data_IF_093163471835
#
_entry.id   IF_093163471835
#
_cell.length_a   1.000
_cell.length_b   1.000
_cell.length_c   1.000
_cell.angle_alpha   90.00
_cell.angle_beta   90.00
_cell.angle_gamma   90.00
#
_symmetry.space_group_name_H-M   'P 1'
#
loop_
_entity.id
_entity.type
_entity.pdbx_description
1 polymer ?
#
# COMPACT_ATOMS: atom_id res chain seq x y z
N UNK A 1 -15.24 37.68 10.23
CA UNK A 1 -16.47 37.20 9.67
C UNK A 1 -16.39 36.71 8.34
N UNK A 2 -15.58 36.93 7.42
CA UNK A 2 -15.48 36.49 6.00
C UNK A 2 -13.91 35.25 6.02
N UNK A 3 -12.91 35.74 7.01
CA UNK A 3 -12.22 35.11 6.80
C UNK A 3 -12.96 34.10 7.34
N UNK A 4 -13.52 33.59 8.90
CA UNK A 4 -14.14 32.40 9.08
C UNK A 4 -14.93 31.55 8.31
N UNK A 5 -16.18 32.53 7.20
CA UNK A 5 -16.51 32.04 6.22
C UNK A 5 -16.00 31.07 5.01
N UNK A 6 -14.75 31.78 4.82
CA UNK A 6 -13.73 31.43 3.47
C UNK A 6 -13.50 30.14 4.07
N UNK A 7 -12.88 29.78 5.31
CA UNK A 7 -12.25 28.72 6.20
C UNK A 7 -13.19 27.82 6.24
N UNK A 8 -14.41 27.70 7.12
CA UNK A 8 -15.98 27.10 6.86
C UNK A 8 -15.82 26.35 5.50
N UNK A 9 -16.20 27.10 4.55
CA UNK A 9 -16.05 26.30 2.60
C UNK A 9 -15.00 26.21 1.94
N UNK A 10 -14.07 26.02 2.51
CA UNK A 10 -13.00 25.40 2.22
C UNK A 10 -12.62 24.21 2.29
N UNK A 11 -12.54 23.84 3.85
CA UNK A 11 -12.69 22.93 4.82
C UNK A 11 -13.61 22.04 4.96
N UNK A 12 -15.18 22.42 4.14
CA UNK A 12 -16.64 22.24 4.13
C UNK A 12 -16.08 20.96 2.47
N UNK A 13 -16.02 22.23 1.80
CA UNK A 13 -15.36 21.32 0.26
C UNK A 13 -14.74 20.25 0.50
N UNK A 14 -13.27 20.26 1.38
CA UNK A 14 -12.28 19.48 1.74
C UNK A 14 -12.95 18.35 1.91
N UNK A 15 -13.94 18.54 3.27
CA UNK A 15 -14.90 16.93 3.90
C UNK A 15 -15.78 16.56 2.59
N UNK A 16 -16.21 17.02 1.89
CA UNK A 16 -17.41 16.48 0.79
C UNK A 16 -16.79 16.29 -0.37
N UNK A 17 -15.62 16.42 -0.86
CA UNK A 17 -14.53 15.84 -1.58
C UNK A 17 -14.30 14.31 -1.03
N UNK A 18 -13.39 14.55 -0.17
CA UNK A 18 -12.86 13.32 0.50
C UNK A 18 -14.04 12.35 0.74
N UNK A 19 -15.05 12.53 1.38
CA UNK A 19 -16.57 11.88 1.13
C UNK A 19 -16.71 11.24 0.24
N UNK A 20 -17.07 12.14 -1.14
CA UNK A 20 -17.62 11.57 -2.48
C UNK A 20 -16.22 10.85 -2.94
N UNK A 21 -15.08 10.84 -3.01
CA UNK A 21 -14.21 10.02 -3.67
C UNK A 21 -13.30 9.02 -2.53
N UNK A 22 -13.90 8.69 -1.55
CA UNK A 22 -14.10 7.26 -0.68
C UNK A 22 -15.31 6.68 -0.83
N UNK A 23 -16.44 7.02 -0.90
CA UNK A 23 -17.54 6.61 -1.71
C UNK A 23 -17.33 5.89 -2.91
N UNK A 24 -16.65 6.77 -3.35
CA UNK A 24 -16.77 6.15 -5.37
C UNK A 24 -16.06 4.81 -5.00
N UNK A 25 -14.31 5.13 -4.83
CA UNK A 25 -13.67 3.84 -4.06
C UNK A 25 -14.29 2.52 -3.67
N UNK A 26 -14.98 2.59 -2.42
CA UNK A 26 -16.15 1.41 -2.20
C UNK A 26 -16.69 1.10 -2.84
N UNK A 27 -17.69 2.18 -3.42
CA UNK A 27 -18.82 1.31 -4.84
C UNK A 27 -17.99 0.48 -6.23
N UNK A 28 -16.51 1.19 -6.45
CA UNK A 28 -16.13 0.38 -7.27
C UNK A 28 -15.39 -0.88 -7.09
N UNK A 29 -15.25 -0.97 -5.84
CA UNK A 29 -14.62 -2.21 -5.60
C UNK A 29 -16.21 -3.56 -5.24
N UNK A 30 -16.93 -2.75 -5.08
CA UNK A 30 -18.25 -3.69 -4.20
C UNK A 30 -18.86 -3.77 -5.55
N UNK A 31 -19.23 -3.04 -6.54
CA UNK A 31 -19.81 -3.15 -7.94
C UNK A 31 -19.05 -4.19 -9.04
N UNK A 32 -17.60 -3.56 -9.13
CA UNK A 32 -16.88 -4.65 -10.10
C UNK A 32 -16.15 -5.51 -9.68
N UNK A 33 -16.74 -6.98 -9.74
CA UNK A 33 -15.96 -7.74 -9.97
C UNK A 33 -14.93 -8.45 -9.84
N UNK A 34 -14.22 -7.55 -10.95
CA UNK A 34 -13.06 -7.69 -11.66
C UNK A 34 -11.85 -7.47 -10.16
N UNK A 35 -12.39 -6.38 -9.38
CA UNK A 35 -11.75 -5.91 -8.26
C UNK A 35 -11.90 -6.64 -6.81
N UNK A 36 -12.51 -7.84 -7.30
CA UNK A 36 -12.57 -8.73 -5.94
C UNK A 36 -11.55 -9.55 -5.43
N UNK A 37 -10.28 -9.01 -5.29
CA UNK A 37 -9.15 -9.70 -5.14
C UNK A 37 -9.28 -9.29 -3.23
N UNK A 38 -8.30 -10.23 -2.11
CA UNK A 38 -8.23 -9.65 -0.84
C UNK A 38 -7.49 -8.23 -0.63
N UNK A 39 -6.46 -8.32 -1.88
CA UNK A 39 -6.14 -7.51 -1.59
C UNK A 39 -6.46 -5.94 -1.47
N UNK A 40 -8.10 -6.18 -2.06
CA UNK A 40 -8.91 -4.82 -2.28
C UNK A 40 -9.62 -4.50 -1.65
N UNK A 41 -10.12 -5.83 -0.49
CA UNK A 41 -10.26 -5.69 0.43
C UNK A 41 -9.69 -4.86 1.78
N UNK A 42 -8.85 -4.87 1.63
CA UNK A 42 -7.82 -4.02 2.87
C UNK A 42 -7.73 -2.79 2.15
N UNK A 43 -7.99 -1.75 0.86
CA UNK A 43 -7.99 -0.90 -0.14
C UNK A 43 -9.41 -0.13 0.61
N UNK A 44 -10.28 -0.92 0.26
CA UNK A 44 -11.16 -0.85 0.60
C UNK A 44 -11.59 -0.24 2.26
N UNK A 45 -10.83 -1.36 3.15
CA UNK A 45 -11.06 -0.86 4.50
C UNK A 45 -10.40 0.24 4.87
N UNK A 46 -9.39 0.86 4.04
CA UNK A 46 -8.94 2.03 4.34
C UNK A 46 -9.68 3.02 3.92
N UNK A 47 -10.36 2.95 2.24
CA UNK A 47 -11.00 3.72 2.48
C UNK A 47 -12.53 4.29 3.31
N UNK A 48 -13.09 2.84 3.99
CA UNK A 48 -14.08 3.33 4.75
C UNK A 48 -13.36 3.96 6.03
N UNK A 49 -12.24 3.81 6.24
CA UNK A 49 -11.83 4.43 7.06
C UNK A 49 -11.75 5.95 7.25
N UNK A 50 -10.99 6.37 5.97
CA UNK A 50 -11.12 7.67 5.18
C UNK A 50 -12.45 8.52 4.93
N UNK A 51 -13.20 7.56 4.89
CA UNK A 51 -14.94 7.90 4.67
C UNK A 51 -15.17 8.32 6.16
N UNK A 52 -15.16 7.50 7.14
CA UNK A 52 -15.24 8.00 8.68
C UNK A 52 -14.95 9.15 9.04
N UNK A 53 -13.34 9.68 8.96
CA UNK A 53 -12.52 11.07 9.09
C UNK A 53 -13.69 11.91 8.36
N UNK A 54 -13.75 11.83 7.21
CA UNK A 54 -14.63 12.78 6.49
C UNK A 54 -16.23 13.08 6.93
N UNK A 55 -17.33 12.50 7.38
CA UNK A 55 -18.26 12.39 7.88
C UNK A 55 -18.48 12.78 9.38
N UNK A 56 -17.21 11.92 10.17
CA UNK A 56 -17.68 11.85 11.74
C UNK A 56 -16.32 12.92 12.38
N UNK A 57 -15.50 12.96 11.37
CA UNK A 57 -14.16 14.08 12.32
C UNK A 57 -13.90 14.79 11.71
N UNK A 58 -14.20 15.28 10.51
CA UNK A 58 -13.57 16.81 9.63
C UNK A 58 -15.04 17.24 10.61
N UNK A 59 -16.68 17.14 9.86
CA UNK A 59 -17.14 18.10 10.49
C UNK A 59 -17.29 18.75 11.45
N UNK A 60 -17.09 18.23 12.76
CA UNK A 60 -17.28 18.64 13.89
C UNK A 60 -15.52 19.26 14.86
N UNK A 61 -14.79 19.16 13.55
CA UNK A 61 -13.46 20.30 13.51
C UNK A 61 -13.50 21.41 12.98
N UNK A 62 -14.61 21.16 12.19
CA UNK A 62 -14.86 22.41 11.40
C UNK A 62 -15.72 23.72 12.47
N UNK A 63 -17.04 22.86 13.00
CA UNK A 63 -17.63 23.74 14.18
C UNK A 63 -16.34 24.24 15.46
N UNK A 64 -15.77 23.25 15.86
CA UNK A 64 -14.73 23.49 16.80
C UNK A 64 -13.90 24.99 16.60
N UNK A 65 -13.22 24.55 15.28
CA UNK A 65 -12.82 25.84 14.62
C UNK A 65 -12.98 27.35 14.42
N UNK A 66 -14.60 27.18 13.79
CA UNK A 66 -15.19 28.09 13.91
C UNK A 66 -15.94 29.11 14.79
N UNK A 67 -16.38 28.32 15.79
CA UNK A 67 -16.46 28.68 17.27
C UNK A 67 -15.97 28.73 18.22
N UNK A 68 -14.39 28.61 17.44
CA UNK A 68 -13.08 28.43 18.65
C UNK A 68 -13.36 27.97 20.00
N UNK A 69 -14.83 27.41 20.37
CA UNK A 69 -15.15 26.57 21.68
C UNK A 69 -15.49 25.48 21.44
N UNK A 70 -15.58 24.94 22.19
CA UNK A 70 -15.90 22.98 21.80
C UNK A 70 -18.29 23.37 22.91
N UNK A 71 -19.37 23.58 21.79
CA UNK A 71 -20.17 23.39 22.51
C UNK A 71 -21.11 22.27 22.42
N UNK A 72 -20.71 21.10 22.10
CA UNK A 72 -21.27 19.56 22.09
C UNK A 72 -21.39 18.67 23.15
N UNK A 73 -20.90 19.50 24.58
CA UNK A 73 -20.85 18.33 25.56
C UNK A 73 -19.54 17.61 25.51
N UNK A 74 -19.41 16.86 26.76
CA UNK A 74 -18.22 16.13 26.87
C UNK A 74 -18.49 14.56 26.04
N UNK A 75 -19.97 14.22 25.89
CA UNK A 75 -20.17 12.87 25.60
C UNK A 75 -19.59 13.25 23.67
N UNK A 76 -20.05 14.31 23.11
CA UNK A 76 -19.80 14.32 22.13
C UNK A 76 -18.50 14.52 21.48
N UNK A 77 -17.44 15.04 22.45
CA UNK A 77 -16.14 15.25 22.70
C UNK A 77 -15.30 13.86 22.44
N UNK A 78 -15.96 13.10 23.90
CA UNK A 78 -15.24 11.72 24.10
C UNK A 78 -15.46 10.77 22.83
N UNK A 79 -16.43 10.74 22.23
CA UNK A 79 -16.62 9.99 21.07
C UNK A 79 -15.91 10.40 20.04
N UNK A 80 -16.02 12.17 19.85
CA UNK A 80 -15.27 12.73 18.49
C UNK A 80 -14.04 12.25 18.50
N UNK A 81 -12.99 12.64 19.61
CA UNK A 81 -11.52 12.20 19.72
C UNK A 81 -11.34 10.55 19.94
N UNK A 82 -11.86 9.93 20.55
CA UNK A 82 -12.03 8.21 19.75
C UNK A 82 -11.92 8.24 18.71
N UNK A 83 -12.77 8.13 18.22
CA UNK A 83 -13.26 7.93 16.47
C UNK A 83 -12.23 8.89 15.59
N UNK A 84 -11.67 9.87 15.91
CA UNK A 84 -10.25 10.63 15.09
C UNK A 84 -9.11 10.09 15.62
N UNK A 85 -8.69 9.35 16.90
CA UNK A 85 -7.57 8.32 17.23
C UNK A 85 -7.66 6.90 16.55
N UNK A 86 -9.21 6.46 16.53
CA UNK A 86 -9.26 5.24 15.83
C UNK A 86 -8.90 5.00 14.55
N UNK A 87 -9.55 5.92 13.92
CA UNK A 87 -9.70 5.88 12.42
C UNK A 87 -8.06 6.25 11.98
N UNK A 88 -7.21 7.52 12.48
CA UNK A 88 -5.99 7.89 12.33
C UNK A 88 -4.70 6.52 12.57
N UNK A 89 -5.36 5.65 13.58
CA UNK A 89 -4.02 4.09 14.12
C UNK A 89 -4.88 3.19 13.00
N UNK A 90 -5.94 3.12 12.51
CA UNK A 90 -6.70 2.29 11.23
C UNK A 90 -5.65 2.96 10.09
N UNK A 91 -5.76 4.00 9.80
CA UNK A 91 -5.45 4.28 8.28
C UNK A 91 -3.63 3.63 8.34
N UNK A 92 -2.75 4.22 9.31
CA UNK A 92 -1.69 3.50 9.37
C UNK A 92 -1.03 1.89 9.60
N UNK A 93 -2.51 1.67 10.21
CA UNK A 93 -2.31 0.05 10.60
C UNK A 93 -2.61 -0.64 8.70
N UNK A 94 -3.69 -0.08 8.37
CA UNK A 94 -4.32 -0.76 7.06
C UNK A 94 -3.03 -0.32 6.05
N UNK A 95 -2.55 0.43 6.11
CA UNK A 95 -1.65 0.40 4.95
C UNK A 95 -0.12 0.07 5.26
N UNK A 96 -0.11 -0.88 6.76
CA UNK A 96 1.14 -1.99 7.45
C UNK A 96 0.86 -2.86 6.74
N UNK A 97 -0.94 -3.40 6.93
CA UNK A 97 -1.28 -4.49 6.42
C UNK A 97 -1.25 -4.66 4.88
N UNK A 98 -1.59 -3.81 4.05
CA UNK A 98 -1.21 -3.57 2.50
C UNK A 98 0.33 -3.77 2.62
N UNK A 99 0.89 -3.13 2.43
CA UNK A 99 2.21 -3.54 3.01
C UNK A 99 2.84 -4.68 3.04
N UNK A 100 2.61 -5.62 4.36
CA UNK A 100 2.57 -6.62 4.17
C UNK A 100 2.03 -7.74 3.42
N UNK A 101 1.25 -7.62 3.05
CA UNK A 101 -0.05 -8.35 1.66
C UNK A 101 1.23 -8.13 0.25
N UNK A 102 1.69 -7.19 0.11
CA UNK A 102 2.35 -6.87 -1.23
C UNK A 102 4.49 -7.47 -0.65
N UNK A 103 4.50 -7.22 0.47
CA UNK A 103 5.57 -7.56 0.73
C UNK A 103 5.68 -9.58 0.47
N UNK A 104 4.81 -10.31 1.09
CA UNK A 104 4.79 -11.68 0.86
C UNK A 104 4.36 -12.15 -0.66
N UNK A 105 3.32 -11.44 -0.79
CA UNK A 105 3.03 -11.65 -2.99
C UNK A 105 4.39 -10.84 -3.49
N UNK A 106 5.22 -10.70 -2.78
CA UNK A 106 6.53 -10.64 -3.85
C UNK A 106 7.82 -11.79 -3.40
N UNK A 107 7.85 -11.68 -1.83
CA UNK A 107 8.71 -12.68 -1.68
C UNK A 107 8.30 -14.47 -2.06
N UNK A 108 7.16 -14.78 -1.84
CA UNK A 108 6.70 -15.90 -1.56
C UNK A 108 5.34 -16.16 -3.11
N UNK A 109 5.42 -15.60 -3.61
CA UNK A 109 4.50 -15.91 -4.71
C UNK A 109 3.72 -16.81 -4.99
N UNK A 110 4.55 -18.09 -5.18
CA UNK A 110 3.81 -19.16 -5.63
C UNK A 110 3.17 -19.56 -4.53
N UNK A 111 4.02 -19.68 -2.93
CA UNK A 111 2.64 -19.86 -1.93
C UNK A 111 2.04 -19.33 -1.17
N UNK A 112 2.21 -17.95 -1.29
CA UNK A 112 1.39 -16.91 -0.96
C UNK A 112 -0.08 -16.84 -1.95
N UNK A 113 0.49 -17.00 -3.20
CA UNK A 113 -0.58 -16.59 -4.36
C UNK A 113 -1.61 -18.05 -3.78
N UNK A 114 -1.88 -19.20 -3.53
CA UNK A 114 -2.48 -20.53 -3.21
C UNK A 114 -2.88 -19.87 -1.16
N UNK A 115 -2.34 -19.31 -0.37
CA UNK A 115 -2.82 -18.96 0.34
C UNK A 115 -3.77 -17.66 0.60
N UNK A 116 -3.66 -16.82 -0.56
CA UNK A 116 -4.13 -15.27 -0.12
C UNK A 116 -5.69 -15.63 -0.91
N UNK A 117 -6.40 -15.49 0.59
CA UNK A 117 -8.09 -15.71 0.61
C UNK A 117 -8.76 -14.43 1.37
N UNK A 118 -10.36 -14.34 1.06
CA UNK A 118 -10.56 -13.34 1.58
C UNK A 118 -10.76 -13.17 2.97
N UNK A 119 -11.08 -15.00 3.33
CA UNK A 119 -11.38 -14.49 4.61
C UNK A 119 -9.73 -14.39 5.60
N UNK A 120 -8.53 -14.43 4.88
CA UNK A 120 -7.53 -13.84 5.57
C UNK A 120 -7.72 -12.59 5.44
N UNK A 121 -7.51 -11.84 4.55
CA UNK A 121 -7.63 -10.55 4.36
C UNK A 121 -8.72 -9.79 5.50
N UNK A 122 -9.45 -10.47 5.55
CA UNK A 122 -11.13 -10.21 6.78
C UNK A 122 -10.02 -10.24 8.48
N UNK A 123 -9.57 -11.30 8.14
CA UNK A 123 -8.79 -11.39 9.94
C UNK A 123 -7.79 -10.29 10.01
N UNK A 124 -6.97 -10.00 9.09
CA UNK A 124 -6.18 -8.95 8.80
C UNK A 124 -6.76 -7.41 8.72
N UNK A 125 -8.28 -7.49 8.43
CA UNK A 125 -8.97 -6.08 8.51
C UNK A 125 -9.75 -6.20 10.15
N UNK A 126 -9.99 -7.29 10.96
CA UNK A 126 -10.94 -7.35 12.09
C UNK A 126 -9.43 -6.66 13.20
N UNK A 127 -8.07 -7.69 12.90
CA UNK A 127 -7.03 -7.03 13.64
C UNK A 127 -6.44 -5.52 13.58
N UNK A 128 -6.56 -5.24 12.82
CA UNK A 128 -6.30 -3.45 12.36
C UNK A 128 -7.26 -3.02 12.97
N UNK A 129 -8.61 -3.20 13.25
CA UNK A 129 -9.69 -2.58 14.12
C UNK A 129 -9.20 -2.40 15.50
N UNK A 130 -9.20 -3.67 16.08
CA UNK A 130 -9.15 -4.24 17.19
C UNK A 130 -8.31 -3.23 17.99
N UNK A 131 -6.96 -3.38 16.80
CA UNK A 131 -5.71 -2.62 17.57
C UNK A 131 -5.96 -1.47 17.88
N UNK A 132 -6.49 -0.30 16.65
CA UNK A 132 -6.88 0.78 16.62
C UNK A 132 -7.91 1.34 17.92
N UNK A 133 -9.25 0.56 18.13
CA UNK A 133 -9.51 0.76 19.12
C UNK A 133 -8.64 0.58 20.22
N UNK A 134 -8.25 -0.56 20.84
CA UNK A 134 -7.66 -0.89 21.92
C UNK A 134 -6.79 0.23 22.30
N UNK A 135 -5.73 1.11 20.96
CA UNK A 135 -5.21 2.07 21.17
C UNK A 135 -5.40 3.65 21.56
N UNK A 136 -6.88 3.62 21.32
CA UNK A 136 -7.40 4.79 21.20
C UNK A 136 -8.02 5.28 22.85
N UNK A 137 -8.73 4.11 23.52
CA UNK A 137 -9.21 3.54 24.30
C UNK A 137 -8.23 4.49 25.80
N UNK A 138 -7.21 4.23 26.09
CA UNK A 138 -6.58 5.03 27.13
C UNK A 138 -6.65 6.38 27.19
N UNK A 139 -6.14 7.24 26.03
CA UNK A 139 -6.57 8.54 26.35
C UNK A 139 -7.69 9.06 26.49
N UNK A 140 -8.83 8.67 26.59
CA UNK A 140 -9.69 9.08 26.98
C UNK A 140 -10.56 8.94 28.74
N UNK A 141 -10.24 7.65 29.01
CA UNK A 141 -9.99 6.94 30.13
C UNK A 141 -9.47 8.22 31.38
N UNK A 142 -8.00 8.46 30.39
CA UNK A 142 -7.37 9.26 31.40
C UNK A 142 -7.64 11.25 31.25
N UNK A 143 -8.40 11.52 30.20
CA UNK A 143 -8.80 12.85 30.14
C UNK A 143 -9.87 12.86 30.82
N UNK A 144 -11.27 11.91 31.74
CA UNK A 144 -11.59 12.15 32.41
C UNK A 144 -11.72 12.10 33.68
N UNK A 145 -10.25 12.14 33.88
CA UNK A 145 -9.57 12.45 35.28
C UNK A 145 -9.08 13.89 35.86
N UNK A 146 -8.93 14.14 34.62
CA UNK A 146 -8.24 15.91 34.76
C UNK A 146 -9.81 16.70 34.70
N UNK A 147 -9.36 17.72 35.41
CA UNK A 147 -9.82 19.48 35.55
C UNK A 147 -10.45 19.82 33.95
N UNK A 148 -10.94 19.01 33.01
CA UNK A 148 -11.08 19.59 32.14
C UNK A 148 -11.77 20.85 31.99
N UNK A 149 -11.44 22.35 31.09
CA UNK A 149 -13.02 23.23 31.38
C UNK A 149 -13.40 22.65 29.95
N UNK A 150 -14.96 23.26 30.37
CA UNK A 150 -15.93 22.84 29.57
C UNK A 150 -16.08 23.32 28.05
N UNK A 151 -15.16 24.09 27.86
CA UNK A 151 -14.96 25.07 26.27
C UNK A 151 -14.07 24.39 25.18
N UNK A 152 -12.92 23.29 25.70
CA UNK A 152 -12.31 22.88 25.08
C UNK A 152 -12.16 20.82 24.86
N UNK A 153 -12.12 21.55 23.75
CA UNK A 153 -12.34 19.73 23.25
C UNK A 153 -10.58 19.03 22.88
N UNK A 154 -9.58 18.83 24.04
CA UNK A 154 -8.43 18.19 23.49
C UNK A 154 -8.12 17.81 24.19
N UNK A 155 -7.01 16.57 23.92
CA UNK A 155 -6.78 15.74 25.12
C UNK A 155 -5.03 16.09 25.75
N UNK A 156 -5.19 16.36 26.63
CA UNK A 156 -4.57 17.11 27.94
C UNK A 156 -3.81 16.03 28.43
N UNK A 157 -1.99 15.89 28.14
CA UNK A 157 -1.69 14.96 29.02
C UNK A 157 -0.85 15.51 30.04
N UNK A 158 -1.31 14.82 31.38
CA UNK A 158 -0.96 15.10 32.46
C UNK A 158 0.45 14.97 33.28
N UNK A 159 0.56 13.54 32.37
CA UNK A 159 1.41 13.07 32.27
C UNK A 159 2.58 12.57 31.20
N UNK A 160 3.52 12.67 31.47
CA UNK A 160 5.06 12.11 30.15
C UNK A 160 4.38 10.72 29.49
N UNK A 161 3.65 9.91 30.62
CA UNK A 161 3.62 8.28 30.22
C UNK A 161 2.44 8.10 29.44
N UNK A 162 1.44 9.42 29.66
CA UNK A 162 0.25 8.91 29.14
C UNK A 162 0.37 9.79 27.37
N UNK A 163 1.45 10.75 27.47
CA UNK A 163 1.82 11.45 25.72
C UNK A 163 2.76 10.39 25.20
N UNK A 164 3.09 10.00 26.19
CA UNK A 164 4.16 8.78 25.43
C UNK A 164 3.59 7.21 24.48
N UNK A 165 2.41 6.83 25.50
CA UNK A 165 1.48 6.01 24.94
C UNK A 165 0.66 6.21 23.72
N UNK A 166 0.06 7.62 23.74
CA UNK A 166 -0.88 8.28 22.76
C UNK A 166 0.44 8.49 21.11
N UNK A 167 1.14 9.19 21.73
CA UNK A 167 2.26 9.16 20.59
C UNK A 167 2.77 8.12 19.49
N UNK A 168 3.53 7.10 20.37
CA UNK A 168 4.15 6.14 20.46
C UNK A 168 2.92 5.10 19.60
N UNK A 169 2.10 4.88 20.69
CA UNK A 169 1.44 3.49 20.00
C UNK A 169 0.51 3.71 18.81
N UNK A 170 -0.04 5.32 18.38
CA UNK A 170 -0.74 5.53 17.66
C UNK A 170 0.14 5.72 16.25
N UNK A 171 1.35 6.25 16.29
CA UNK A 171 2.15 6.68 15.03
C UNK A 171 3.40 6.00 15.46
N UNK A 172 4.31 6.30 16.02
CA UNK A 172 5.83 6.16 15.76
C UNK A 172 5.86 4.83 15.47
N UNK A 173 5.62 3.88 16.44
CA UNK A 173 5.32 2.18 16.43
C UNK A 173 4.78 1.73 15.08
N UNK A 174 3.60 2.12 14.65
CA UNK A 174 3.27 1.74 13.81
C UNK A 174 4.02 2.27 12.55
N UNK A 175 5.03 3.90 12.24
CA UNK A 175 5.59 4.08 11.26
C UNK A 175 6.82 3.37 11.30
N UNK A 176 7.52 3.19 12.32
CA UNK A 176 8.61 2.31 12.41
C UNK A 176 8.20 0.83 11.40
N UNK A 177 7.23 0.23 12.15
CA UNK A 177 6.72 -0.98 11.51
C UNK A 177 6.69 -1.07 9.94
N UNK A 178 5.63 0.07 9.61
CA UNK A 178 5.68 0.22 8.11
C UNK A 178 6.61 0.50 7.18
N UNK A 179 7.70 1.48 7.78
CA UNK A 179 8.92 1.63 7.23
C UNK A 179 10.06 0.48 6.98
N UNK A 180 9.68 -0.24 7.91
CA UNK A 180 10.53 -1.70 7.85
C UNK A 180 9.80 -2.64 6.88
N UNK A 181 9.05 -2.65 6.99
CA UNK A 181 7.98 -3.45 5.60
C UNK A 181 8.48 -2.89 3.97
N UNK A 182 8.35 -1.61 3.96
CA UNK A 182 8.59 -0.71 2.92
C UNK A 182 9.78 -1.35 2.65
N UNK A 183 10.94 -0.95 3.65
CA UNK A 183 12.37 -1.52 2.86
C UNK A 183 12.11 -2.60 2.67
N UNK A 184 11.66 -3.47 3.38
CA UNK A 184 11.82 -5.16 2.86
C UNK A 184 11.39 -5.75 1.24
N UNK A 185 10.12 -4.69 1.13
CA UNK A 185 9.60 -4.82 -0.29
C UNK A 185 10.53 -3.95 -1.37
N UNK A 186 11.12 -2.74 -0.87
CA UNK A 186 12.33 -2.21 -1.92
C UNK A 186 13.07 -2.99 -2.36
N UNK A 187 13.83 -3.49 -1.04
CA UNK A 187 15.02 -4.58 -1.20
C UNK A 187 14.62 -5.57 -1.81
N UNK A 188 13.61 -6.67 -1.67
CA UNK A 188 12.83 -7.88 -2.35
C UNK A 188 12.92 -7.52 -3.53
N UNK A 189 12.10 -6.44 -4.20
CA UNK A 189 11.35 -5.85 -5.39
C UNK A 189 12.87 -5.60 -6.56
N UNK A 190 13.86 -5.17 -5.89
CA UNK A 190 15.21 -4.95 -6.38
C UNK A 190 16.18 -6.47 -6.39
N UNK A 191 16.08 -6.94 -5.64
CA UNK A 191 16.98 -8.35 -5.71
C UNK A 191 16.24 -9.07 -7.14
N UNK A 192 14.56 -9.16 -7.20
CA UNK A 192 14.04 -9.82 -8.53
C UNK A 192 14.27 -9.24 -9.58
N UNK A 193 14.37 -7.78 -9.70
CA UNK A 193 14.80 -6.71 -10.86
C UNK A 193 15.94 -7.33 -11.56
N UNK A 194 16.96 -7.37 -10.61
CA UNK A 194 18.36 -7.76 -11.08
C UNK A 194 18.46 -9.18 -11.53
N UNK A 195 17.90 -9.96 -10.57
CA UNK A 195 17.70 -11.78 -10.88
C UNK A 195 16.86 -12.01 -12.50
N UNK A 196 15.87 -11.28 -12.28
CA UNK A 196 14.81 -11.22 -13.96
C UNK A 196 16.19 -10.68 -14.93
N UNK A 197 16.63 -9.69 -15.19
CA UNK A 197 17.88 -8.71 -15.73
C UNK A 197 19.11 -10.24 -15.80
N UNK A 198 19.45 -10.48 -15.25
CA UNK A 198 20.75 -11.68 -15.18
C UNK A 198 20.18 -12.67 -15.94
N UNK A 199 19.12 -13.42 -15.87
CA UNK A 199 18.25 -14.03 -16.11
C UNK A 199 18.15 -14.25 -17.91
N UNK A 200 17.63 -12.91 -17.96
CA UNK A 200 17.70 -12.16 -19.71
C UNK A 200 18.74 -11.97 -20.08
N UNK A 201 19.68 -11.74 -20.16
CA UNK A 201 21.34 -12.01 -20.75
C UNK A 201 21.37 -13.28 -20.73
N UNK A 202 21.94 -14.02 -19.65
CA UNK A 202 22.25 -15.63 -19.65
C UNK A 202 21.22 -16.33 -20.92
N UNK A 203 19.86 -15.59 -21.29
CA UNK A 203 18.69 -16.50 -22.48
C UNK A 203 19.20 -15.66 -23.44
N UNK A 204 19.92 -14.72 -23.42
CA UNK A 204 20.29 -13.88 -24.41
C UNK A 204 21.30 -15.16 -25.32
N UNK A 205 22.72 -14.52 -24.09
CA UNK A 205 23.89 -15.41 -24.58
C UNK A 205 23.81 -17.30 -25.43
N UNK A 206 22.76 -17.61 -24.33
CA UNK A 206 22.68 -19.27 -24.99
C UNK A 206 22.21 -19.35 -26.33
N UNK A 207 20.99 -18.41 -26.54
CA UNK A 207 20.08 -18.69 -28.13
C UNK A 207 21.62 -17.60 -28.54
N UNK A 208 22.19 -16.61 -28.93
CA UNK A 208 23.44 -16.21 -29.31
C UNK A 208 24.50 -17.15 -30.02
N UNK A 209 24.82 -18.12 -29.15
CA UNK A 209 25.27 -19.09 -29.05
C UNK A 209 25.39 -20.43 -29.70
N UNK A 210 23.66 -20.72 -29.61
CA UNK A 210 23.49 -21.79 -30.68
C UNK A 210 23.37 -21.12 -31.70
N UNK A 211 22.82 -20.34 -32.47
CA UNK A 211 23.01 -19.74 -34.05
C UNK A 211 24.36 -19.96 -34.66
N UNK A 212 25.68 -19.27 -33.60
CA UNK A 212 26.97 -19.28 -34.02
C UNK A 212 27.70 -20.89 -34.38
N UNK A 213 27.18 -21.66 -33.08
CA UNK A 213 27.45 -22.95 -32.93
C UNK A 213 27.26 -24.09 -34.57
N UNK A 214 26.24 -23.62 -35.21
CA UNK A 214 25.55 -24.33 -36.49
C UNK A 214 26.65 -23.92 -37.34
N UNK A 215 27.53 -23.13 -37.77
CA UNK A 215 28.46 -22.47 -38.77
C UNK A 215 30.23 -23.53 -38.82
N UNK A 216 30.45 -24.35 -37.71
CA UNK A 216 31.91 -24.96 -37.73
C UNK A 216 31.23 -26.24 -37.42
N UNK A 217 31.13 -27.23 -38.35
CA UNK A 217 32.09 -29.10 -37.98
C UNK A 217 33.24 -28.94 -39.04
N UNK A 218 34.52 -28.55 -38.67
CA UNK A 218 35.68 -28.50 -38.60
C UNK A 218 36.32 -29.58 -38.03
N UNK A 219 36.77 -30.50 -38.10
CA UNK A 219 37.29 -32.25 -38.41
C UNK A 219 38.30 -31.94 -37.39
N UNK A 220 38.46 -32.30 -35.90
CA UNK A 220 39.75 -33.03 -35.85
C UNK A 220 39.50 -34.56 -35.05
N UNK A 221 40.06 -35.58 -35.64
CA UNK A 221 40.35 -37.09 -35.10
C UNK A 221 40.84 -37.14 -34.01
N UNK A 222 40.72 -37.47 -32.67
CA UNK A 222 41.77 -37.84 -32.11
C UNK A 222 41.57 -40.10 -32.48
N UNK A 223 42.69 -40.15 -32.27
CA UNK A 223 43.20 -41.48 -32.02
C UNK A 223 43.31 -42.09 -30.78
N UNK A 224 42.39 -43.57 -30.63
CA UNK A 224 43.38 -44.51 -29.78
C UNK A 224 43.44 -45.54 -30.24
N UNK A 225 44.48 -46.43 -30.25
CA UNK A 225 44.62 -47.72 -31.18
C UNK A 225 44.44 -48.99 -30.13
N UNK A 226 43.54 -49.74 -31.21
CA UNK A 226 43.61 -51.57 -30.61
C UNK A 226 43.22 -52.10 -31.97
N UNK A 227 43.89 -53.17 -32.09
CA UNK A 227 44.67 -54.29 -32.95
C UNK A 227 43.10 -54.89 -33.68
N UNK A 228 43.00 -55.48 -34.76
CA UNK A 228 43.03 -56.81 -35.36
C UNK A 228 41.43 -57.41 -35.05
N UNK A 229 40.55 -57.73 -36.13
CA UNK A 229 40.37 -58.52 -37.61
C UNK A 229 39.41 -58.94 -38.07
N UNK A 230 39.08 -58.66 -39.72
CA UNK A 230 38.43 -59.41 -40.36
C UNK A 230 36.76 -58.99 -40.64
N UNK A 231 36.96 -58.40 -41.99
CA UNK A 231 35.78 -58.93 -43.67
C UNK A 231 34.65 -59.20 -42.90
N UNK A 232 33.66 -58.27 -43.22
CA UNK A 232 32.05 -58.35 -44.52
C UNK A 232 31.79 -57.47 -44.80
N UNK A 233 31.45 -56.61 -46.41
CA UNK A 233 30.62 -55.48 -46.74
C UNK A 233 29.49 -56.21 -47.02
N UNK A 234 28.30 -55.20 -48.01
CA UNK A 234 27.98 -54.37 -46.95
C UNK A 234 26.06 -54.04 -47.07
N UNK A 235 25.50 -53.38 -46.66
CA UNK A 235 24.20 -52.42 -47.25
C UNK A 235 23.81 -51.66 -46.04
N UNK A 236 23.68 -50.27 -46.03
CA UNK A 236 22.66 -49.37 -45.69
C UNK A 236 21.17 -50.63 -45.30
N UNK A 237 21.21 -49.25 -43.74
CA UNK A 237 19.71 -48.40 -43.93
C UNK A 237 19.96 -47.52 -42.31
N UNK A 238 19.10 -46.38 -42.93
CA UNK A 238 18.97 -44.55 -42.33
C UNK A 238 18.78 -45.41 -40.90
N UNK A 239 19.94 -44.80 -40.04
CA UNK A 239 19.77 -44.24 -38.44
C UNK A 239 19.56 -42.46 -38.01
N UNK A 240 18.11 -42.44 -37.61
CA UNK A 240 17.89 -41.25 -37.23
C UNK A 240 18.43 -40.45 -36.91
N UNK A 241 19.00 -39.48 -37.38
CA UNK A 241 19.25 -38.13 -36.40
C UNK A 241 18.21 -37.22 -36.07
N UNK A 242 17.41 -37.51 -35.08
CA UNK A 242 16.33 -36.59 -34.55
C UNK A 242 16.73 -34.77 -34.42
N UNK A 243 16.79 -34.06 -35.63
CA UNK A 243 17.29 -33.03 -35.62
C UNK A 243 15.73 -32.38 -35.08
N UNK A 244 16.06 -31.97 -33.34
CA UNK A 244 15.09 -31.10 -33.14
C UNK A 244 15.00 -29.89 -33.41
N UNK A 245 13.93 -29.49 -35.07
CA UNK A 245 13.54 -28.01 -35.22
C UNK A 245 13.06 -27.79 -33.87
N UNK A 246 12.99 -26.83 -33.20
CA UNK A 246 11.88 -25.83 -32.53
C UNK A 246 10.38 -25.89 -33.35
N UNK A 247 9.77 -26.64 -33.31
CA UNK A 247 8.36 -26.35 -33.71
C UNK A 247 8.01 -25.00 -33.35
N UNK A 248 7.69 -24.22 -34.24
CA UNK A 248 6.80 -23.06 -34.50
C UNK A 248 5.99 -22.46 -33.00
N UNK A 249 5.21 -23.27 -32.66
CA UNK A 249 4.52 -23.66 -31.83
C UNK A 249 5.09 -23.92 -30.27
N UNK A 250 6.28 -23.94 -30.25
CA UNK A 250 7.33 -23.91 -29.28
C UNK A 250 8.01 -22.27 -28.78
N UNK A 251 8.15 -21.78 -29.83
CA UNK A 251 8.64 -20.54 -29.97
C UNK A 251 6.80 -19.04 -29.96
N UNK A 252 6.19 -19.76 -30.41
CA UNK A 252 5.02 -18.95 -30.23
C UNK A 252 4.50 -18.79 -28.51
N UNK A 253 4.35 -20.32 -27.72
CA UNK A 253 4.49 -20.74 -26.19
C UNK A 253 5.60 -19.91 -25.30
N UNK A 254 6.50 -19.52 -25.80
CA UNK A 254 7.51 -19.23 -25.42
C UNK A 254 7.60 -17.73 -25.26
N UNK A 255 7.61 -17.53 -26.56
CA UNK A 255 7.18 -15.28 -26.30
C UNK A 255 5.94 -15.52 -25.96
N UNK A 256 4.92 -15.83 -25.72
CA UNK A 256 3.64 -15.61 -24.85
C UNK A 256 4.05 -15.92 -23.27
N UNK A 257 5.19 -16.79 -23.18
CA UNK A 257 4.96 -16.66 -21.59
C UNK A 257 6.00 -15.31 -21.17
N UNK A 258 7.35 -15.09 -22.11
CA UNK A 258 7.81 -13.75 -21.95
C UNK A 258 7.14 -12.79 -21.86
N UNK A 259 6.07 -12.24 -22.51
CA UNK A 259 5.20 -11.41 -22.69
C UNK A 259 4.98 -11.42 -21.22
N UNK A 260 4.03 -12.29 -20.88
CA UNK A 260 3.30 -12.27 -19.64
C UNK A 260 4.37 -12.37 -18.41
N UNK A 261 5.81 -12.84 -18.54
CA UNK A 261 6.55 -12.40 -17.75
C UNK A 261 6.91 -11.04 -17.57
N UNK A 262 7.28 -10.24 -18.80
CA UNK A 262 7.28 -8.93 -19.13
C UNK A 262 6.59 -7.60 -18.48
N UNK A 263 5.28 -8.02 -18.76
CA UNK A 263 3.94 -7.84 -17.89
C UNK A 263 3.69 -8.03 -16.39
N UNK A 264 3.97 -8.57 -16.15
CA UNK A 264 3.84 -8.93 -14.51
C UNK A 264 4.96 -8.67 -14.02
N UNK A 265 6.36 -8.40 -14.19
CA UNK A 265 7.53 -7.58 -13.90
C UNK A 265 7.27 -6.15 -13.66
N UNK A 266 6.71 -5.37 -15.07
CA UNK A 266 6.14 -3.89 -15.39
C UNK A 266 4.78 -3.31 -14.24
N UNK A 267 3.92 -4.21 -13.88
CA UNK A 267 2.59 -4.58 -13.17
C UNK A 267 3.62 -4.19 -11.31
N UNK A 268 4.19 -5.46 -11.11
CA UNK A 268 5.06 -5.33 -9.95
C UNK A 268 5.88 -4.14 -9.69
N UNK A 269 6.02 -3.16 -10.22
CA UNK A 269 7.44 -2.35 -10.09
C UNK A 269 6.50 -0.61 -10.32
N UNK A 270 5.34 -1.04 -10.70
CA UNK A 270 4.33 0.11 -10.71
C UNK A 270 3.52 0.00 -9.73
N UNK A 271 3.55 -0.89 -9.23
CA UNK A 271 2.68 -1.39 -7.86
C UNK A 271 3.36 -0.76 -6.66
N UNK A 272 4.48 -1.29 -6.48
CA UNK A 272 5.85 -0.80 -5.23
C UNK A 272 5.40 0.68 -5.47
N UNK A 273 6.01 1.07 -6.59
CA UNK A 273 5.95 2.80 -6.87
C UNK A 273 4.90 3.31 -5.60
N UNK A 274 3.53 2.91 -5.91
CA UNK A 274 2.23 3.71 -6.13
C UNK A 274 2.27 3.31 -4.27
N UNK A 275 2.80 2.37 -3.94
CA UNK A 275 2.80 2.13 -2.24
C UNK A 275 3.57 3.28 -1.75
N UNK A 276 4.86 3.15 -2.08
CA UNK A 276 6.09 4.04 -1.47
C UNK A 276 5.63 5.65 -1.53
N UNK A 277 4.65 6.06 -3.09
CA UNK A 277 3.83 7.16 -2.75
C UNK A 277 2.98 7.43 -1.84
N UNK A 278 1.70 6.60 -1.27
CA UNK A 278 0.89 6.49 -0.41
C UNK A 278 1.67 6.27 0.95
N UNK A 279 2.97 5.67 1.18
CA UNK A 279 3.40 6.28 2.37
C UNK A 279 4.63 7.64 2.62
N UNK A 280 4.44 7.77 1.32
CA UNK A 280 5.36 9.06 1.50
C UNK A 280 4.29 10.32 1.88
N UNK A 281 3.27 10.38 1.13
CA UNK A 281 2.03 11.10 1.32
C UNK A 281 1.65 10.95 3.17
N UNK A 282 1.29 9.92 3.60
CA UNK A 282 0.99 9.55 4.67
C UNK A 282 2.35 10.29 5.76
N UNK A 283 3.24 10.24 5.71
CA UNK A 283 4.25 10.33 6.49
C UNK A 283 4.31 11.97 6.26
N UNK A 284 4.20 12.37 5.20
CA UNK A 284 3.87 14.34 4.95
C UNK A 284 2.46 14.84 5.58
N UNK A 285 1.16 13.99 5.68
CA UNK A 285 0.79 14.55 6.09
C UNK A 285 0.66 14.33 7.87
N UNK A 286 1.06 13.72 8.64
CA UNK A 286 1.20 13.24 10.01
C UNK A 286 2.04 13.17 10.74
N UNK A 287 3.70 12.99 10.25
CA UNK A 287 4.72 13.39 10.75
C UNK A 287 4.68 14.75 11.35
N UNK A 288 4.32 15.92 10.85
CA UNK A 288 4.19 17.44 11.42
C UNK A 288 3.74 17.59 12.29
N UNK A 289 2.06 16.92 12.83
CA UNK A 289 1.18 16.67 13.96
C UNK A 289 2.06 16.17 14.98
N UNK A 290 2.40 14.76 14.66
CA UNK A 290 2.93 13.78 15.88
C UNK A 290 4.29 15.08 16.63
N UNK A 291 5.12 14.97 15.94
CA UNK A 291 5.80 16.03 16.05
C UNK A 291 5.97 17.34 17.08
N UNK A 292 4.80 18.25 16.82
CA UNK A 292 4.03 18.90 17.29
C UNK A 292 3.70 18.41 18.65
N UNK A 293 3.29 17.31 18.79
CA UNK A 293 2.30 16.72 19.89
C UNK A 293 3.22 16.72 21.12
N UNK A 294 4.31 16.07 20.74
CA UNK A 294 5.33 15.54 21.82
C UNK A 294 6.10 16.65 21.95
N UNK A 295 5.94 17.59 21.36
CA UNK A 295 7.19 19.13 21.41
C UNK A 295 6.63 19.65 23.06
N UNK A 296 4.76 20.23 22.59
CA UNK A 296 4.28 20.72 23.25
C UNK A 296 4.10 19.99 24.48
N UNK A 297 3.58 18.96 24.22
CA UNK A 297 3.23 17.50 25.63
C UNK A 297 4.75 17.37 26.94
N UNK A 298 5.93 17.76 26.28
CA UNK A 298 7.54 17.70 26.63
C UNK A 298 8.18 18.78 27.32
N UNK A 299 7.58 19.67 26.20
CA UNK A 299 8.47 21.36 26.60
C UNK A 299 7.15 22.37 27.16
N UNK A 300 7.23 22.44 28.05
CA UNK A 300 6.20 23.43 29.50
C UNK A 300 6.26 24.59 28.48
N UNK A 301 7.48 25.24 28.27
CA UNK A 301 7.50 26.99 27.30
C UNK A 301 6.79 27.02 25.71
N UNK A 302 7.08 25.32 25.11
CA UNK A 302 6.69 25.29 23.81
C UNK A 302 5.39 25.75 23.30
N UNK A 303 4.89 26.82 23.07
CA UNK A 303 3.55 27.27 22.68
C UNK A 303 3.47 27.32 21.17
N UNK A 304 2.77 26.55 20.48
CA UNK A 304 2.09 26.47 19.26
C UNK A 304 1.00 27.65 19.01
N UNK A 305 0.84 28.18 17.64
CA UNK A 305 -0.21 29.21 17.83
C UNK A 305 -1.72 28.12 17.45
N UNK A 306 -2.57 28.68 17.92
CA UNK A 306 -4.13 27.77 17.56
C UNK A 306 -4.56 27.47 16.11
N UNK A 307 -3.89 28.15 15.02
CA UNK A 307 -3.89 28.44 13.63
C UNK A 307 -2.90 27.27 13.21
N UNK A 308 -1.85 26.76 13.85
CA UNK A 308 -0.90 26.42 13.40
C UNK A 308 -1.46 24.99 13.43
N UNK A 309 -1.70 24.62 14.84
CA UNK A 309 -2.39 23.73 15.34
C UNK A 309 -3.45 23.16 14.71
N UNK A 310 -4.08 23.85 14.37
CA UNK A 310 -5.37 23.70 13.23
C UNK A 310 -5.20 23.26 12.04
N UNK A 311 -4.16 23.95 11.22
CA UNK A 311 -3.72 23.41 10.00
C UNK A 311 -2.50 22.12 10.05
N UNK A 312 -1.69 21.92 10.79
CA UNK A 312 -1.15 20.96 11.38
C UNK A 312 -2.20 19.18 11.08
N UNK A 313 -3.29 19.75 12.22
CA UNK A 313 -4.27 18.53 12.31
C UNK A 313 -5.06 18.86 10.75
N UNK A 314 -5.42 19.46 9.70
CA UNK A 314 -5.96 19.28 8.72
C UNK A 314 -4.89 18.79 7.69
N UNK A 315 -3.72 19.04 7.68
CA UNK A 315 -2.53 18.31 6.80
C UNK A 315 -2.98 16.81 7.24
N UNK A 316 -2.73 16.18 8.62
CA UNK A 316 -3.17 14.94 8.58
C UNK A 316 -4.36 14.57 7.88
N UNK A 317 -5.86 15.42 8.49
CA UNK A 317 -6.77 15.15 7.69
C UNK A 317 -6.84 14.92 6.09
N UNK A 318 -6.08 16.10 5.27
CA UNK A 318 -5.61 15.43 3.45
C UNK A 318 -5.31 14.38 3.44
N UNK A 319 -4.65 13.81 4.27
CA UNK A 319 -4.50 12.17 4.02
C UNK A 319 -5.59 11.30 3.37
N UNK A 320 -6.72 12.02 4.44
CA UNK A 320 -7.71 10.28 3.98
C UNK A 320 -8.47 11.14 2.70
N UNK A 321 -7.90 12.29 1.87
CA UNK A 321 -8.46 12.35 0.38
C UNK A 321 -7.35 11.58 -0.47
N UNK A 322 -6.03 12.10 -0.56
CA UNK A 322 -5.09 11.77 -0.97
C UNK A 322 -4.53 9.98 -1.35
N UNK A 323 -5.17 9.25 -0.29
CA UNK A 323 -5.06 7.98 -0.52
C UNK A 323 -5.59 7.38 -2.11
N UNK A 324 -7.70 7.68 -1.83
CA UNK A 324 -8.10 7.46 -3.23
C UNK A 324 -7.10 7.69 -4.65
N UNK A 325 -6.87 9.63 -4.62
CA UNK A 325 -6.37 9.80 -5.43
C UNK A 325 -5.59 9.10 -6.11
N UNK A 326 -4.04 8.75 -5.08
CA UNK A 326 -3.33 8.13 -5.27
C UNK A 326 -3.50 6.54 -6.06
N UNK A 327 -4.77 5.58 -5.79
CA UNK A 327 -5.30 4.61 -6.22
C UNK A 327 -6.27 4.88 -7.36
N UNK A 328 -6.88 6.01 -7.59
CA UNK A 328 -7.13 6.04 -9.18
C UNK A 328 -6.80 6.58 -10.03
N UNK A 329 -5.49 7.38 -9.49
CA UNK A 329 -4.52 7.71 -10.82
C UNK A 329 -3.58 6.55 -10.99
N UNK A 330 -3.01 6.21 -10.55
CA UNK A 330 -2.04 5.31 -10.64
C UNK A 330 -2.38 3.74 -10.95
N UNK A 331 -3.37 3.48 -10.16
CA UNK A 331 -3.91 1.79 -10.69
C UNK A 331 -4.85 1.83 -11.48
N UNK A 332 -4.73 1.37 -13.07
CA UNK A 332 -5.69 0.97 -14.32
C UNK A 332 -6.79 0.73 -13.85
N UNK A 333 -6.97 -0.31 -13.08
CA UNK A 333 -8.09 -1.48 -12.63
C UNK A 333 -9.06 -0.32 -11.74
N UNK A 334 -8.61 0.62 -11.27
CA UNK A 334 -9.36 1.46 -10.83
C UNK A 334 -9.67 2.54 -11.37
N UNK A 335 -9.16 3.26 -12.06
CA UNK A 335 -9.15 4.49 -12.93
C UNK A 335 -10.23 3.84 -13.89
N UNK A 336 -10.25 2.61 -14.85
CA UNK A 336 -11.32 2.21 -15.22
C UNK A 336 -12.81 1.52 -14.61
N UNK A 337 -12.79 1.44 -13.55
CA UNK A 337 -13.75 0.97 -12.39
C UNK A 337 -14.07 1.94 -12.65
N UNK A 338 -13.87 3.30 -12.05
CA UNK A 338 -14.13 4.32 -11.34
C UNK A 338 -14.75 5.21 -13.18
N UNK A 339 -14.12 4.88 -14.02
CA UNK A 339 -14.65 5.80 -15.31
C UNK A 339 -16.29 5.19 -15.50
N UNK A 340 -16.28 3.74 -15.48
CA UNK A 340 -17.30 3.29 -15.90
C UNK A 340 -18.79 3.45 -14.46
N UNK A 341 -18.38 3.55 -13.24
CA UNK A 341 -19.17 4.51 -12.53
C UNK A 341 -19.86 5.65 -12.56
N UNK A 342 -18.91 6.75 -12.90
CA UNK A 342 -19.11 8.21 -13.14
C UNK A 342 -19.89 8.22 -14.45
N UNK A 343 -19.37 7.26 -15.47
CA UNK A 343 -20.51 7.37 -16.70
C UNK A 343 -21.89 6.19 -16.67
N UNK A 344 -22.70 6.06 -15.44
CA UNK A 344 -23.21 5.22 -15.36
C UNK A 344 -23.64 3.90 -16.10
N UNK A 345 -22.10 3.60 -16.74
CA UNK A 345 -22.41 2.33 -17.47
C UNK A 345 -22.31 1.17 -16.14
N UNK A 346 -23.11 0.15 -16.17
CA UNK A 346 -22.94 -0.85 -15.15
C UNK A 346 -21.84 -2.01 -15.26
#
# INVERSE_FOLDING_TARGET
MPSKILVSLTLSGLALMTTTINSLVIAAIIVTRKLHHPANYLICSLAVTDFLVAVLVMPFSIVYIVRESWIMGQVVCDIWLSVDITCCTCSILHLSAIALDRYRAITDAVEYSRKRTPKHAGIMITVVWIISIFISMPPLFWRHQGTSRDDECIIKHDHIVSTIYSTFGAFYIPLTLILILYYKIYKAAKTLYHKRQASRITKEEVNGQVLLGSGEKSTRLVSTPYTEKSLSDPSTDFDKIHNTVKSPRSEFKHEKSWRRQKISGTRERKAATTLGLILGAFVICWLPFFVKELVVNVCEKCKISEEMSNFLTWLGYLNSLINPLIYTIFNEDFKKAFQKLVRCRC
#
